data_IF_130473664411
#
_entry.id   IF_130473664411
#
_cell.length_a   1.000
_cell.length_b   1.000
_cell.length_c   1.000
_cell.angle_alpha   90.00
_cell.angle_beta   90.00
_cell.angle_gamma   90.00
#
_symmetry.space_group_name_H-M   'P 1'
#
loop_
_entity.id
_entity.type
_entity.pdbx_description
1 polymer ?
#
# COMPACT_ATOMS: atom_id res chain seq x y z
N UNK A 1 -12.71 9.91 -10.13
CA UNK A 1 -12.48 9.31 -8.97
C UNK A 1 -13.45 9.32 -7.89
N UNK A 2 -13.57 8.16 -7.59
CA UNK A 2 -14.56 7.39 -6.58
C UNK A 2 -14.34 8.44 -5.28
N UNK A 3 -15.30 8.72 -4.56
CA UNK A 3 -14.97 9.91 -3.49
C UNK A 3 -14.68 9.30 -2.36
N UNK A 4 -15.08 7.63 -2.11
CA UNK A 4 -14.76 6.93 -1.24
C UNK A 4 -12.89 6.44 -0.71
N UNK A 5 -12.38 6.29 -2.27
CA UNK A 5 -11.25 6.24 -2.15
C UNK A 5 -10.52 7.17 -2.01
N UNK A 6 -10.50 8.49 -2.55
CA UNK A 6 -9.73 9.86 -1.69
C UNK A 6 -10.20 10.06 -0.32
N UNK A 7 -11.31 9.90 0.17
CA UNK A 7 -11.39 9.46 1.65
C UNK A 7 -10.66 9.20 2.35
N UNK A 8 -10.52 7.16 1.86
CA UNK A 8 -9.35 6.37 2.37
C UNK A 8 -7.97 6.44 2.52
N UNK A 9 -7.43 7.36 1.47
CA UNK A 9 -6.22 7.44 1.30
C UNK A 9 -5.87 8.83 2.09
N UNK A 10 -6.51 9.66 2.69
CA UNK A 10 -7.01 10.67 3.18
C UNK A 10 -6.57 10.26 4.69
N UNK A 11 -7.33 9.04 5.21
CA UNK A 11 -7.54 8.51 6.39
C UNK A 11 -6.02 7.49 6.75
N UNK A 12 -5.81 6.88 5.49
CA UNK A 12 -4.53 5.87 6.14
C UNK A 12 -3.26 6.71 6.69
N UNK A 13 -3.40 5.88 7.96
CA UNK A 13 -2.78 6.57 9.13
C UNK A 13 -1.08 6.40 8.90
N UNK A 14 -0.38 7.46 9.53
CA UNK A 14 1.03 7.80 9.05
C UNK A 14 1.83 6.07 9.66
N UNK A 15 1.29 5.32 10.39
CA UNK A 15 1.82 4.28 10.93
C UNK A 15 1.75 3.06 10.05
N UNK A 16 0.83 3.14 9.39
CA UNK A 16 0.95 2.08 8.71
C UNK A 16 1.18 2.02 7.10
N UNK A 17 1.48 3.26 6.84
CA UNK A 17 2.28 3.75 6.04
C UNK A 17 3.66 3.54 6.09
N UNK A 18 4.49 3.56 7.40
CA UNK A 18 5.73 3.41 7.93
C UNK A 18 5.85 1.95 7.89
N UNK A 19 4.89 1.03 8.58
CA UNK A 19 4.66 -0.48 8.57
C UNK A 19 5.12 -0.65 7.16
N UNK A 20 4.11 -0.50 6.33
CA UNK A 20 4.28 -0.74 4.97
C UNK A 20 5.22 -0.96 4.28
N UNK A 21 6.14 0.51 4.00
CA UNK A 21 7.23 1.03 3.54
C UNK A 21 8.61 -0.11 4.10
N UNK A 22 8.23 -0.25 5.69
CA UNK A 22 9.54 -1.14 6.09
C UNK A 22 9.50 -2.63 5.69
N UNK A 23 8.01 -3.06 5.69
CA UNK A 23 8.02 -4.67 5.07
C UNK A 23 7.99 -4.88 3.80
N UNK A 24 8.00 -3.86 2.99
CA UNK A 24 8.16 -3.90 1.35
C UNK A 24 9.26 -3.18 1.19
N UNK A 25 10.70 -2.91 2.01
CA UNK A 25 11.74 -2.82 2.12
C UNK A 25 12.76 -4.46 2.32
N UNK A 26 11.84 -4.76 2.96
CA UNK A 26 12.57 -6.35 3.24
C UNK A 26 12.28 -7.53 2.31
N UNK A 27 11.73 -7.24 0.93
CA UNK A 27 10.72 -7.72 0.07
C UNK A 27 10.94 -7.99 -1.16
N UNK A 28 11.70 -9.15 -1.84
CA UNK A 28 12.01 -9.54 -3.34
C UNK A 28 11.06 -8.77 -4.28
N UNK A 29 11.63 -8.54 -5.49
CA UNK A 29 10.21 -8.09 -6.57
C UNK A 29 9.64 -9.59 -6.71
N UNK A 30 8.37 -9.35 -6.85
CA UNK A 30 7.16 -10.67 -7.23
C UNK A 30 6.46 -11.31 -5.52
N UNK A 31 7.28 -10.88 -4.46
CA UNK A 31 7.32 -11.45 -3.08
C UNK A 31 5.83 -10.65 -2.78
N UNK A 32 4.94 -11.34 -2.48
CA UNK A 32 3.83 -10.92 -1.67
C UNK A 32 3.41 -11.26 -0.06
N UNK A 33 3.09 -10.38 0.77
CA UNK A 33 2.59 -10.77 2.34
C UNK A 33 1.96 -9.83 2.20
N UNK A 34 1.02 -10.63 4.07
CA UNK A 34 0.03 -10.01 4.45
C UNK A 34 0.26 -9.12 5.27
N UNK A 35 -0.07 -7.70 5.19
CA UNK A 35 0.03 -6.80 6.45
C UNK A 35 -0.76 -6.59 7.62
N UNK A 36 -0.81 -6.10 8.61
CA UNK A 36 -2.01 -5.44 9.33
C UNK A 36 -1.54 -4.90 10.35
N UNK A 37 -2.43 -3.66 10.58
CA UNK A 37 -2.36 -2.53 12.02
C UNK A 37 -3.09 -2.73 13.09
N UNK A 38 -3.14 -3.40 13.84
CA UNK A 38 -4.08 -3.42 15.47
C UNK A 38 -3.92 -2.01 15.86
N UNK A 39 -4.69 -1.12 15.61
CA UNK A 39 -4.93 0.00 16.75
C UNK A 39 -5.78 -0.39 18.46
N UNK A 40 -5.49 0.04 19.65
CA UNK A 40 -6.43 0.16 20.27
C UNK A 40 -7.44 0.34 19.84
N UNK A 41 -8.35 1.23 19.06
CA UNK A 41 -9.86 1.26 18.72
C UNK A 41 -10.26 0.47 17.40
N UNK A 42 -10.85 -0.03 17.25
CA UNK A 42 -10.81 -1.42 15.98
C UNK A 42 -11.68 -0.50 14.44
N UNK A 43 -11.87 0.62 14.98
CA UNK A 43 -12.28 1.28 13.85
C UNK A 43 -11.14 1.71 12.86
N UNK A 44 -9.80 1.85 13.25
CA UNK A 44 -8.83 2.13 12.21
C UNK A 44 -7.94 0.96 12.01
N UNK A 45 -8.50 -0.31 12.47
CA UNK A 45 -7.68 -1.23 11.68
C UNK A 45 -7.93 -1.34 10.15
N UNK A 46 -6.41 -1.47 9.65
CA UNK A 46 -6.07 -1.93 8.50
C UNK A 46 -5.27 -3.33 8.37
N UNK A 47 -5.77 -3.79 7.65
CA UNK A 47 -5.19 -5.72 7.03
C UNK A 47 -5.30 -5.39 5.41
N UNK A 48 -4.50 -6.33 4.87
CA UNK A 48 -4.56 -6.68 3.58
C UNK A 48 -3.34 -7.80 3.21
N UNK A 49 -3.23 -7.36 1.68
CA UNK A 49 -2.06 -8.12 0.96
C UNK A 49 -1.19 -6.87 0.67
N UNK A 50 0.01 -6.76 0.54
CA UNK A 50 1.56 -5.91 0.03
C UNK A 50 1.95 -7.34 -1.04
N UNK A 51 2.48 -6.61 -2.40
CA UNK A 51 3.06 -7.45 -2.99
C UNK A 51 4.50 -5.71 -3.98
N UNK A 52 5.28 -6.23 -4.18
CA UNK A 52 6.48 -5.88 -4.68
C UNK A 52 6.46 -5.63 -5.90
N UNK A 53 6.28 -5.04 -6.91
CA UNK A 53 6.36 -5.41 -8.28
C UNK A 53 7.50 -4.68 -9.40
N UNK A 54 8.30 -3.54 -8.74
CA UNK A 54 9.34 -3.15 -9.52
C UNK A 54 10.37 -2.97 -7.89
N UNK A 55 11.74 -2.98 -8.69
CA UNK A 55 12.72 -2.05 -7.76
C UNK A 55 13.19 -1.14 -8.63
N UNK A 56 13.49 -0.16 -8.56
CA UNK A 56 13.64 0.98 -9.33
C UNK A 56 15.39 1.67 -8.76
N UNK A 57 16.83 1.45 -8.92
CA UNK A 57 17.56 2.16 -8.82
C UNK A 57 18.29 3.31 -9.70
N UNK A 58 18.19 4.62 -8.79
CA UNK A 58 18.07 6.10 -9.36
C UNK A 58 19.75 6.50 -8.46
N UNK A 59 20.04 7.71 -9.35
CA UNK A 59 21.10 7.80 -8.66
C UNK A 59 20.72 9.24 -7.22
N UNK A 60 19.72 9.10 -6.77
CA UNK A 60 19.07 9.71 -5.38
C UNK A 60 18.38 8.78 -4.57
N UNK A 61 18.26 7.15 -5.18
CA UNK A 61 17.37 6.67 -3.81
C UNK A 61 16.96 5.02 -4.59
N UNK A 62 17.34 4.20 -3.82
CA UNK A 62 16.49 2.94 -4.27
C UNK A 62 15.23 2.96 -3.89
N UNK A 63 14.55 2.63 -4.61
CA UNK A 63 13.15 3.12 -4.58
C UNK A 63 12.02 1.58 -4.53
N UNK A 64 11.37 1.00 -4.46
CA UNK A 64 10.23 -0.28 -4.85
C UNK A 64 9.02 0.30 -5.06
N UNK A 65 8.45 -0.15 -6.21
CA UNK A 65 7.00 -0.38 -6.30
C UNK A 65 6.24 -1.52 -6.42
N UNK A 66 4.99 -0.71 -5.39
CA UNK A 66 4.21 -1.83 -4.85
C UNK A 66 2.79 -2.07 -4.88
N UNK A 67 2.25 -2.80 -5.23
CA UNK A 67 0.82 -3.16 -4.98
C UNK A 67 -0.16 -3.49 -3.84
N UNK A 68 -0.54 -2.92 -2.95
CA UNK A 68 -1.08 -3.63 -1.70
C UNK A 68 -2.69 -3.44 -1.94
N UNK A 69 -3.67 -4.10 -0.71
CA UNK A 69 -4.94 -4.34 -0.70
C UNK A 69 -5.16 -3.55 0.59
N UNK A 70 -6.76 -3.56 1.37
CA UNK A 70 -6.49 -3.05 1.96
C UNK A 70 -8.51 -3.57 2.55
N UNK A 71 -8.24 -4.29 3.48
CA UNK A 71 -10.11 -4.90 3.75
C UNK A 71 -10.66 -3.85 4.60
N UNK A 72 -12.07 -3.89 4.06
CA UNK A 72 -12.93 -2.81 4.53
C UNK A 72 -13.58 -3.70 6.05
N UNK A 73 -13.00 -3.37 7.04
CA UNK A 73 -13.52 -4.63 8.65
C UNK A 73 -13.30 -5.92 8.51
N UNK A 74 -13.47 -7.04 9.19
CA UNK A 74 -12.73 -8.37 9.71
C UNK A 74 -14.25 -9.14 9.31
N UNK A 75 -14.85 -8.70 8.30
CA UNK A 75 -15.72 -10.23 8.01
C UNK A 75 -15.31 -10.72 6.54
N UNK A 76 -15.89 -12.11 6.47
CA UNK A 76 -14.89 -12.93 5.73
C UNK A 76 -15.30 -12.33 4.06
N UNK A 77 -16.29 -11.16 3.70
CA UNK A 77 -16.74 -10.58 2.65
C UNK A 77 -16.03 -9.23 2.89
N UNK A 78 -15.45 -8.79 3.31
CA UNK A 78 -14.90 -7.36 3.98
C UNK A 78 -14.40 -6.93 2.47
N UNK A 79 -15.02 -6.08 1.36
CA UNK A 79 -14.94 -5.29 0.41
C UNK A 79 -12.93 -4.69 0.29
N UNK A 80 -12.41 -5.53 -0.97
CA UNK A 80 -10.94 -4.98 -0.93
C UNK A 80 -10.80 -4.01 -1.57
N UNK A 81 -10.01 -3.51 -1.04
CA UNK A 81 -9.72 -2.24 -2.63
C UNK A 81 -8.19 -2.16 -2.59
N UNK A 82 -7.77 -2.01 -3.89
CA UNK A 82 -6.44 -2.13 -4.29
C UNK A 82 -5.85 -0.53 -4.38
N UNK A 83 -4.31 -0.75 -4.35
CA UNK A 83 -3.38 0.57 -4.56
C UNK A 83 -2.51 0.09 -4.85
N UNK A 84 -1.58 1.26 -5.83
CA UNK A 84 -0.45 1.54 -6.27
C UNK A 84 0.20 2.28 -5.44
N UNK A 85 1.56 2.23 -4.74
CA UNK A 85 2.44 3.14 -3.88
C UNK A 85 3.93 2.90 -4.42
N UNK A 86 5.17 3.71 -3.74
CA UNK A 86 6.15 3.67 -3.93
C UNK A 86 7.11 4.03 -2.94
N UNK A 87 7.44 2.98 -2.17
CA UNK A 87 8.57 3.08 -0.98
C UNK A 87 10.13 3.30 -1.64
N UNK A 88 10.45 4.32 -0.75
CA UNK A 88 12.27 4.79 -0.82
C UNK A 88 13.00 4.12 0.34
N UNK A 89 13.86 3.65 -0.14
CA UNK A 89 15.32 3.61 0.47
C UNK A 89 15.63 4.84 1.31
N UNK A 90 15.89 5.41 2.74
CA UNK A 90 16.74 6.48 3.11
C UNK A 90 17.30 6.03 4.33
N UNK A 91 18.03 7.25 4.87
CA UNK A 91 19.30 6.71 5.58
C UNK A 91 18.94 6.39 7.14
N UNK A 92 17.34 6.37 7.07
CA UNK A 92 17.04 5.55 8.87
C UNK A 92 15.75 4.32 7.99
N UNK A 93 16.09 3.88 6.78
CA UNK A 93 15.41 2.82 6.62
C UNK A 93 13.98 3.02 5.18
N UNK A 94 13.42 2.55 5.08
CA UNK A 94 12.21 2.56 3.61
C UNK A 94 11.33 3.55 4.28
N UNK A 95 10.96 4.51 2.89
CA UNK A 95 9.86 5.61 3.69
C UNK A 95 9.15 5.68 2.37
N UNK A 96 8.02 5.74 3.08
CA UNK A 96 6.48 5.54 1.48
C UNK A 96 6.51 7.20 1.46
N UNK A 97 6.65 7.39 -0.28
CA UNK A 97 6.81 8.11 -1.46
C UNK A 97 5.81 8.50 -1.62
N UNK A 98 4.40 8.13 -2.33
CA UNK A 98 3.30 8.14 -2.86
C UNK A 98 2.46 6.94 -2.58
N UNK A 99 1.18 7.35 -3.02
CA UNK A 99 -0.52 6.41 -3.00
C UNK A 99 -1.24 6.79 -3.87
N UNK A 100 -1.61 5.42 -5.29
CA UNK A 100 -2.51 6.22 -5.54
C UNK A 100 -3.61 4.93 -6.21
N UNK A 101 -5.01 5.17 -6.06
CA UNK A 101 -5.77 4.21 -6.39
C UNK A 101 -5.27 3.25 -7.46
N UNK A 102 -5.64 1.71 -7.10
CA UNK A 102 -5.44 1.00 -8.44
C UNK A 102 -6.59 1.23 -9.30
N UNK A 103 -7.06 1.86 -10.53
CA UNK A 103 -8.25 2.08 -10.86
C UNK A 103 -8.49 0.67 -12.06
N UNK A 104 -9.55 0.43 -11.81
CA UNK A 104 -9.52 -0.87 -13.21
C UNK A 104 -9.26 -0.08 -14.58
N UNK A 105 -7.98 0.06 -15.05
CA UNK A 105 -7.80 0.50 -16.55
C UNK A 105 -7.91 -0.26 -17.71
N UNK A 106 -9.49 -0.66 -17.46
CA UNK A 106 -10.14 -1.91 -19.02
C UNK A 106 -11.75 -1.70 -19.37
N UNK A 107 -11.31 -0.05 -19.68
CA UNK A 107 -12.67 1.25 -20.32
C UNK A 107 -12.63 1.65 -21.13
N UNK A 108 -12.37 1.10 -22.63
CA UNK A 108 -12.27 1.49 -24.09
C UNK A 108 -11.26 1.21 -24.62
N UNK A 109 -10.79 -0.23 -25.05
CA UNK A 109 -10.25 -0.33 -26.41
C UNK A 109 -11.65 -0.39 -27.29
N UNK A 110 -11.78 0.78 -28.06
CA UNK A 110 -12.70 0.63 -29.14
C UNK A 110 -11.89 1.41 -29.84
#
# INVERSE_FOLDING_TARGET
MDEAVARYMRSMHKDQQDLMAALVGTMAVGETKPWSVKHTLPIENGHGQVRVTRAVNSALALCKDFVFSVQDGDGLNAPERWFTASACQQDKGWKWATAEPAVARWGNLQ
#
